data_IF_723543940297
#
_entry.id   IF_723543940297
#
_cell.length_a   1.000
_cell.length_b   1.000
_cell.length_c   1.000
_cell.angle_alpha   90.00
_cell.angle_beta   90.00
_cell.angle_gamma   90.00
#
_symmetry.space_group_name_H-M   'P 1'
#
loop_
_entity.id
_entity.type
_entity.pdbx_description
1 polymer ?
#
# COMPACT_ATOMS: atom_id res chain seq x y z
N UNK A 1 -8.79 1.55 -6.95
CA UNK A 1 -9.06 0.39 -7.28
C UNK A 1 -9.58 0.92 -8.58
N UNK A 2 -11.18 1.65 -8.31
CA UNK A 2 -11.67 1.46 -9.68
C UNK A 2 -11.03 2.61 -10.64
N UNK A 3 -10.36 3.29 -10.89
CA UNK A 3 -9.75 3.67 -11.78
C UNK A 3 -8.86 2.87 -12.72
N UNK A 4 -7.96 1.42 -11.90
CA UNK A 4 -7.55 0.64 -12.34
C UNK A 4 -8.26 -0.74 -12.84
N UNK A 5 -9.78 -0.60 -12.57
CA UNK A 5 -10.98 -1.64 -13.14
C UNK A 5 -11.08 -1.26 -14.49
N UNK A 6 -11.18 0.35 -14.79
CA UNK A 6 -11.95 0.83 -15.53
C UNK A 6 -10.61 1.36 -17.13
N UNK A 7 -9.69 1.44 -16.35
CA UNK A 7 -8.57 0.93 -17.49
C UNK A 7 -8.36 0.22 -18.09
N UNK A 8 -8.38 -1.01 -17.06
CA UNK A 8 -8.18 -2.80 -17.58
C UNK A 8 -9.52 -3.20 -18.30
N UNK A 9 -10.70 -2.81 -17.97
CA UNK A 9 -11.89 -2.73 -18.84
C UNK A 9 -11.62 -1.99 -20.11
N UNK A 10 -11.92 -0.92 -20.43
CA UNK A 10 -11.03 -0.55 -21.41
C UNK A 10 -9.70 -1.10 -22.62
N UNK A 11 -8.83 -1.81 -21.67
CA UNK A 11 -7.86 -2.62 -22.53
C UNK A 11 -8.40 -3.74 -22.78
N UNK A 12 -9.17 -4.80 -22.20
CA UNK A 12 -10.43 -5.41 -22.69
C UNK A 12 -11.50 -5.53 -23.65
N UNK A 13 -11.99 -4.58 -23.77
CA UNK A 13 -12.42 -3.82 -25.17
C UNK A 13 -12.03 -4.32 -26.19
N UNK A 14 -10.69 -3.52 -26.29
CA UNK A 14 -9.30 -3.31 -27.73
C UNK A 14 -9.28 -4.38 -27.47
N UNK A 15 -8.47 -5.64 -27.00
CA UNK A 15 -7.99 -6.23 -27.28
C UNK A 15 -8.65 -7.89 -26.76
N UNK A 16 -9.14 -8.60 -27.92
CA UNK A 16 -9.24 -9.66 -27.50
C UNK A 16 -8.78 -11.06 -27.14
N UNK A 17 -7.35 -10.98 -27.87
CA UNK A 17 -6.55 -11.56 -27.68
C UNK A 17 -5.42 -11.37 -26.00
N UNK A 18 -5.70 -12.99 -25.18
CA UNK A 18 -5.26 -12.99 -23.89
C UNK A 18 -3.75 -13.25 -23.99
N UNK A 19 -2.88 -13.06 -25.10
CA UNK A 19 -1.15 -12.96 -25.06
C UNK A 19 -1.35 -10.98 -25.32
N UNK A 20 -2.05 -10.30 -26.25
CA UNK A 20 -1.84 -9.04 -26.04
C UNK A 20 -2.45 -8.10 -25.01
N UNK A 21 -3.77 -9.20 -24.01
CA UNK A 21 -4.09 -8.41 -22.97
C UNK A 21 -2.44 -8.68 -21.77
N UNK A 22 -2.15 -9.92 -21.87
CA UNK A 22 -1.24 -9.96 -20.16
C UNK A 22 -0.08 -8.79 -20.72
N UNK A 23 0.06 -8.46 -22.12
CA UNK A 23 1.59 -7.44 -22.13
C UNK A 23 0.72 -6.43 -21.82
N UNK A 24 -0.14 -5.75 -22.53
CA UNK A 24 -1.06 -4.42 -22.39
C UNK A 24 -0.93 -4.57 -20.65
N UNK A 25 -0.99 -5.17 -19.65
CA UNK A 25 -1.31 -5.05 -18.11
C UNK A 25 0.22 -5.26 -17.23
N UNK A 26 0.77 -5.93 -18.04
CA UNK A 26 2.24 -6.17 -17.43
C UNK A 26 3.16 -4.65 -17.73
N UNK A 27 3.24 -4.40 -18.89
CA UNK A 27 3.91 -3.12 -19.67
C UNK A 27 3.82 -2.05 -18.46
N UNK A 28 2.81 -1.62 -18.17
CA UNK A 28 2.61 -0.50 -17.09
C UNK A 28 3.29 -0.97 -15.55
N UNK A 29 3.55 -2.06 -15.78
CA UNK A 29 4.58 -2.86 -14.38
C UNK A 29 5.77 -2.34 -14.39
N UNK A 30 6.41 -2.41 -15.61
CA UNK A 30 7.81 -2.04 -15.86
C UNK A 30 8.13 -0.91 -15.19
N UNK A 31 6.92 0.05 -15.80
CA UNK A 31 7.25 1.29 -15.52
C UNK A 31 7.83 1.66 -13.95
N UNK A 32 7.47 0.98 -13.07
CA UNK A 32 7.62 0.47 -11.88
C UNK A 32 9.04 0.56 -11.03
N UNK A 33 9.94 -0.49 -12.22
CA UNK A 33 11.29 -0.02 -12.23
C UNK A 33 12.12 1.13 -12.22
N UNK A 34 11.50 1.96 -13.30
CA UNK A 34 11.98 3.20 -12.89
C UNK A 34 11.46 4.24 -11.92
N UNK A 35 10.74 3.83 -10.90
CA UNK A 35 10.37 4.76 -9.84
C UNK A 35 11.54 4.21 -8.87
N UNK A 36 12.09 2.73 -9.02
CA UNK A 36 13.15 2.74 -8.21
C UNK A 36 14.75 3.54 -8.16
N UNK A 37 14.77 4.33 -9.30
CA UNK A 37 15.30 5.55 -9.68
C UNK A 37 15.57 7.04 -9.42
N UNK A 38 14.18 7.07 -9.43
CA UNK A 38 13.75 8.10 -8.82
C UNK A 38 13.17 9.05 -7.33
N UNK A 39 12.91 7.54 -6.86
CA UNK A 39 12.37 7.32 -6.13
C UNK A 39 13.14 7.70 -4.38
N UNK A 40 13.66 8.90 -3.92
CA UNK A 40 14.84 9.02 -3.21
C UNK A 40 14.17 7.73 -1.72
N UNK A 41 14.80 7.49 -0.99
CA UNK A 41 14.32 6.18 -0.09
C UNK A 41 13.77 7.35 0.99
N UNK A 42 12.56 6.52 2.01
CA UNK A 42 11.85 7.34 2.72
C UNK A 42 13.19 8.00 3.81
N UNK A 43 12.82 8.63 4.12
CA UNK A 43 13.41 9.81 5.24
C UNK A 43 13.26 9.17 6.70
N UNK A 44 11.68 8.68 7.25
CA UNK A 44 11.66 7.82 8.16
C UNK A 44 12.41 6.24 8.44
N UNK A 45 13.31 5.48 7.02
CA UNK A 45 13.64 4.73 6.81
C UNK A 45 15.12 4.80 7.35
N UNK A 46 15.49 5.96 7.06
CA UNK A 46 17.09 6.47 7.04
C UNK A 46 17.06 7.12 8.61
N UNK A 47 16.58 7.68 9.47
CA UNK A 47 16.27 8.01 10.33
C UNK A 47 16.19 6.92 11.42
N UNK A 48 15.63 5.55 11.00
CA UNK A 48 15.40 4.69 12.21
C UNK A 48 16.95 3.66 11.99
N UNK A 49 17.77 3.74 10.54
CA UNK A 49 19.21 3.33 10.55
C UNK A 49 19.63 4.45 11.20
N UNK A 50 20.01 5.59 11.86
CA UNK A 50 20.46 6.51 12.12
C UNK A 50 21.26 7.50 10.79
N UNK A 51 21.24 7.01 9.80
CA UNK A 51 21.52 8.24 8.49
C UNK A 51 21.39 9.61 8.77
N UNK A 52 21.43 9.87 9.79
CA UNK A 52 20.68 11.40 9.72
C UNK A 52 21.32 12.66 8.77
N UNK A 53 22.11 12.39 8.72
CA UNK A 53 22.90 13.38 7.69
C UNK A 53 21.93 13.03 6.13
N UNK A 54 22.07 11.90 5.21
CA UNK A 54 21.25 11.60 4.57
C UNK A 54 19.70 12.27 4.39
N UNK A 55 18.99 11.76 5.60
CA UNK A 55 17.89 12.02 6.06
C UNK A 55 17.56 13.59 5.96
N UNK A 56 18.41 14.80 6.52
CA UNK A 56 18.85 16.03 6.44
C UNK A 56 18.39 16.31 4.71
N UNK A 57 19.22 16.03 3.84
CA UNK A 57 19.68 16.27 2.63
C UNK A 57 17.90 15.75 1.61
N UNK A 58 17.37 14.80 2.27
CA UNK A 58 16.07 14.38 1.80
C UNK A 58 15.24 15.52 2.29
N UNK A 59 15.01 15.97 3.77
CA UNK A 59 13.91 16.76 4.12
C UNK A 59 14.40 17.79 3.66
N UNK A 60 15.34 18.25 3.33
CA UNK A 60 15.67 19.86 2.57
C UNK A 60 15.25 20.08 1.52
N UNK A 61 15.62 18.98 0.10
CA UNK A 61 15.29 19.13 -0.83
C UNK A 61 13.57 18.78 -0.89
N UNK A 62 13.02 18.37 -0.23
CA UNK A 62 11.85 18.49 0.39
C UNK A 62 11.16 19.67 0.51
N UNK A 63 11.22 19.89 1.67
CA UNK A 63 10.91 21.55 2.08
C UNK A 63 10.96 22.58 1.06
N UNK A 64 12.26 22.55 0.26
CA UNK A 64 12.45 23.41 -0.78
C UNK A 64 11.09 23.13 -1.60
N UNK A 65 10.72 21.97 -2.27
CA UNK A 65 9.76 21.69 -3.32
C UNK A 65 8.41 22.31 -2.72
N UNK A 66 8.68 21.77 -1.41
CA UNK A 66 7.21 22.58 -0.75
C UNK A 66 7.17 23.50 -0.03
N UNK A 67 7.54 24.68 -0.89
CA UNK A 67 8.15 26.03 -0.19
C UNK A 67 8.49 26.35 1.26
N UNK A 68 8.90 25.35 1.36
CA UNK A 68 8.94 25.23 3.70
C UNK A 68 10.43 25.52 3.98
N UNK A 69 10.61 26.56 4.63
CA UNK A 69 11.45 26.22 5.60
C UNK A 69 12.13 25.21 6.39
N UNK A 70 12.81 24.57 6.57
CA UNK A 70 12.80 23.60 7.51
C UNK A 70 13.81 24.61 8.61
N UNK A 71 13.14 24.82 10.06
CA UNK A 71 13.74 25.72 11.32
C UNK A 71 15.29 25.00 10.91
N UNK A 72 16.30 25.67 11.48
CA UNK A 72 17.85 25.63 11.71
C UNK A 72 18.01 24.21 13.17
N UNK A 73 16.97 24.05 13.96
CA UNK A 73 16.67 23.29 14.87
C UNK A 73 15.89 22.35 14.70
N UNK A 74 15.09 22.01 13.74
CA UNK A 74 14.51 21.05 13.30
C UNK A 74 15.08 19.97 13.15
N UNK A 75 15.99 19.86 12.75
CA UNK A 75 17.20 18.29 12.73
C UNK A 75 17.22 17.61 14.20
N UNK A 76 18.11 18.99 15.12
CA UNK A 76 18.51 18.61 16.85
C UNK A 76 17.06 18.46 17.09
N UNK A 77 16.23 18.59 17.16
CA UNK A 77 14.27 18.42 17.77
C UNK A 77 14.14 16.58 17.31
N UNK A 78 14.29 16.50 16.30
CA UNK A 78 14.21 15.18 15.32
C UNK A 78 15.27 13.91 15.69
N UNK A 79 16.13 14.39 15.87
CA UNK A 79 17.41 13.80 16.55
C UNK A 79 16.63 13.51 18.09
N UNK A 80 16.41 14.27 18.58
CA UNK A 80 16.49 14.07 20.40
C UNK A 80 15.13 13.41 20.10
N UNK A 81 13.78 13.52 19.43
CA UNK A 81 12.91 12.48 19.44
C UNK A 81 12.72 11.17 19.22
N UNK A 82 13.60 11.25 18.16
CA UNK A 82 14.48 9.28 17.81
C UNK A 82 15.39 9.24 18.59
N UNK A 83 16.04 9.83 19.48
CA UNK A 83 16.72 8.79 20.68
C UNK A 83 15.89 8.92 21.62
N UNK A 84 14.78 9.46 21.91
CA UNK A 84 13.83 8.85 22.82
C UNK A 84 13.05 7.88 22.53
N UNK A 85 12.76 7.80 21.58
CA UNK A 85 11.40 7.04 20.88
C UNK A 85 12.32 5.54 20.76
N UNK A 86 13.74 5.27 20.56
CA UNK A 86 14.56 4.23 20.13
C UNK A 86 14.54 3.79 22.05
N UNK A 87 15.11 5.10 22.79
CA UNK A 87 15.91 4.63 24.15
C UNK A 87 14.40 4.08 24.67
N UNK A 88 13.65 4.61 24.56
CA UNK A 88 12.08 3.72 25.18
C UNK A 88 11.81 2.46 24.15
N UNK A 89 11.87 2.22 23.16
CA UNK A 89 11.72 1.04 22.55
C UNK A 89 13.10 -0.12 22.82
N UNK A 90 13.70 0.38 23.33
CA UNK A 90 15.26 -0.23 23.84
C UNK A 90 15.00 -0.55 24.77
N UNK A 91 14.32 -0.08 26.14
CA UNK A 91 14.01 -0.27 27.12
C UNK A 91 12.29 -1.37 27.21
N UNK A 92 11.62 -1.06 26.22
CA UNK A 92 10.67 -2.37 26.06
C UNK A 92 11.47 -3.70 25.56
N UNK A 93 11.85 -3.07 24.82
CA UNK A 93 13.02 -4.19 23.91
C UNK A 93 14.11 -5.34 25.21
N UNK A 94 14.93 -4.57 25.93
CA UNK A 94 15.58 -4.90 27.11
C UNK A 94 14.81 -5.61 28.27
N UNK A 95 13.89 -5.37 28.45
CA UNK A 95 12.81 -6.29 29.48
C UNK A 95 11.83 -7.11 28.58
N UNK A 96 12.35 -7.31 27.12
CA UNK A 96 11.64 -8.70 26.01
C UNK A 96 13.09 -8.90 25.66
N UNK A 97 14.52 -8.90 25.80
CA UNK A 97 15.39 -9.52 24.93
C UNK A 97 15.75 -11.12 25.33
N UNK A 98 15.01 -11.30 26.21
CA UNK A 98 14.99 -12.89 26.68
C UNK A 98 13.87 -13.81 25.88
N UNK A 99 13.41 -13.05 24.74
CA UNK A 99 12.12 -13.46 23.91
C UNK A 99 12.15 -13.20 22.67
N UNK A 100 12.34 -14.21 21.86
CA UNK A 100 12.49 -14.23 20.22
C UNK A 100 10.97 -14.13 20.24
N UNK A 101 10.58 -13.21 19.45
CA UNK A 101 8.98 -12.93 18.99
C UNK A 101 8.48 -13.26 17.80
N UNK A 102 7.76 -14.61 17.78
CA UNK A 102 7.39 -16.37 16.83
C UNK A 102 5.91 -15.14 16.59
N UNK A 103 5.63 -15.61 15.46
CA UNK A 103 4.09 -15.56 14.78
C UNK A 103 3.00 -16.27 15.78
N UNK A 104 3.44 -17.08 16.89
CA UNK A 104 2.46 -17.66 17.59
C UNK A 104 2.41 -16.51 18.92
N UNK A 105 3.54 -15.39 19.50
CA UNK A 105 2.82 -13.93 20.14
C UNK A 105 2.06 -13.38 19.77
N UNK A 106 1.61 -13.37 18.69
CA UNK A 106 0.56 -12.20 17.90
C UNK A 106 -0.68 -12.58 18.59
N UNK A 107 -0.75 -14.20 18.96
CA UNK A 107 -2.23 -14.74 19.51
C UNK A 107 -1.99 -15.07 21.12
N UNK A 108 -0.84 -14.65 21.78
CA UNK A 108 -0.84 -14.45 23.17
C UNK A 108 -1.22 -13.88 23.72
N UNK A 109 -1.45 -12.24 23.76
CA UNK A 109 -1.96 -11.15 24.28
C UNK A 109 -3.40 -10.66 23.46
N UNK A 110 -3.80 -10.85 24.67
CA UNK A 110 -5.31 -10.45 24.48
C UNK A 110 -5.89 -9.46 23.55
N UNK A 111 -5.05 -8.23 23.49
CA UNK A 111 -5.28 -6.94 22.70
C UNK A 111 -4.95 -7.23 21.44
N UNK A 112 -3.72 -8.16 21.16
CA UNK A 112 -3.15 -8.48 19.85
C UNK A 112 -3.93 -9.20 19.05
N UNK A 113 -4.48 -10.21 19.66
CA UNK A 113 -5.38 -11.36 19.24
C UNK A 113 -6.79 -11.21 18.49
N UNK A 114 -7.70 -10.25 19.37
CA UNK A 114 -8.49 -9.55 19.26
C UNK A 114 -8.83 -8.57 18.06
N UNK A 115 -7.19 -7.94 17.82
CA UNK A 115 -7.27 -7.00 16.67
C UNK A 115 -6.86 -7.94 15.45
N UNK A 116 -5.53 -9.04 15.67
CA UNK A 116 -5.00 -9.75 14.38
C UNK A 116 -6.54 -10.23 13.94
N UNK A 117 -7.54 -11.33 14.49
CA UNK A 117 -8.87 -11.41 14.66
C UNK A 117 -10.07 -10.62 13.50
N UNK A 118 -9.59 -9.89 14.39
CA UNK A 118 -10.28 -8.36 13.35
C UNK A 118 -10.27 -8.32 11.87
N UNK A 119 -9.41 -7.97 12.05
CA UNK A 119 -8.35 -7.76 10.58
C UNK A 119 -8.50 -8.96 9.58
N UNK A 120 -8.36 -10.10 10.04
CA UNK A 120 -8.39 -11.81 9.19
C UNK A 120 -9.99 -11.40 8.96
N UNK A 121 -10.69 -11.58 9.85
CA UNK A 121 -12.41 -11.28 9.43
C UNK A 121 -12.55 -10.26 8.72
N UNK A 122 -12.10 -9.08 8.59
CA UNK A 122 -12.20 -7.71 7.86
C UNK A 122 -11.89 -8.63 5.85
N UNK A 123 -10.46 -8.63 6.14
CA UNK A 123 -10.15 -9.37 4.61
C UNK A 123 -10.59 -10.81 4.35
N UNK A 124 -11.11 -11.70 5.26
CA UNK A 124 -11.99 -12.62 4.98
C UNK A 124 -13.32 -12.21 4.28
N UNK A 125 -13.74 -11.53 4.67
CA UNK A 125 -15.46 -11.16 4.46
C UNK A 125 -15.15 -10.18 2.81
N UNK A 126 -14.31 -9.43 3.04
CA UNK A 126 -13.92 -8.90 1.36
C UNK A 126 -13.62 -9.87 0.49
N UNK A 127 -12.57 -11.03 1.02
CA UNK A 127 -12.62 -11.37 -0.28
C UNK A 127 -13.46 -12.10 -0.82
N UNK A 128 -14.14 -12.57 0.31
CA UNK A 128 -15.55 -13.54 -0.13
C UNK A 128 -16.61 -12.81 -0.82
N UNK A 129 -16.70 -11.43 -0.56
CA UNK A 129 -17.74 -10.82 -0.96
C UNK A 129 -17.34 -10.61 -2.66
N UNK A 130 -15.67 -10.07 -2.84
CA UNK A 130 -15.34 -9.80 -4.17
C UNK A 130 -15.34 -11.40 -5.18
N UNK A 131 -14.94 -12.37 -4.00
CA UNK A 131 -14.88 -13.26 -5.26
C UNK A 131 -16.07 -14.03 -5.51
N UNK A 132 -17.53 -13.64 -4.64
CA UNK A 132 -18.61 -14.14 -4.42
C UNK A 132 -18.86 -13.66 -5.76
N UNK A 133 -19.31 -12.24 -6.19
CA UNK A 133 -19.30 -10.97 -6.94
C UNK A 133 -18.51 -11.25 -8.45
N UNK A 134 -17.44 -11.20 -8.00
CA UNK A 134 -16.73 -12.04 -9.80
C UNK A 134 -16.87 -13.40 -10.40
N UNK A 135 -17.20 -14.41 -9.53
CA UNK A 135 -17.96 -15.79 -9.76
C UNK A 135 -19.58 -15.96 -10.12
N UNK A 136 -20.28 -14.92 -9.66
CA UNK A 136 -21.20 -14.98 -10.10
C UNK A 136 -21.75 -13.63 -11.27
N UNK A 137 -20.37 -12.85 -11.30
CA UNK A 137 -20.65 -12.15 -12.89
C UNK A 137 -20.96 -12.71 -14.27
N UNK A 138 -20.27 -13.71 -14.29
CA UNK A 138 -20.38 -14.82 -15.77
C UNK A 138 -21.18 -15.95 -15.52
N UNK A 139 -22.00 -15.65 -14.29
CA UNK A 139 -23.80 -16.79 -14.37
C UNK A 139 -25.35 -16.10 -14.77
N UNK A 140 -24.76 -14.39 -15.33
CA UNK A 140 -25.90 -13.97 -15.25
C UNK A 140 -26.30 -14.07 -17.11
N UNK A 141 -25.60 -15.01 -17.22
CA UNK A 141 -25.67 -15.38 -19.38
C UNK A 141 -24.96 -14.48 -19.98
N UNK A 142 -24.86 -15.14 -21.38
CA UNK A 142 -24.03 -14.38 -22.53
C UNK A 142 -22.93 -14.45 -22.64
N UNK A 143 -22.14 -13.50 -23.32
CA UNK A 143 -20.94 -13.39 -23.80
C UNK A 143 -20.29 -13.04 -22.77
N UNK A 144 -19.34 -14.23 -22.00
CA UNK A 144 -18.25 -13.61 -20.80
C UNK A 144 -17.65 -12.69 -21.06
N UNK A 145 -17.15 -11.37 -21.49
CA UNK A 145 -16.57 -10.35 -22.14
C UNK A 145 -17.97 -9.41 -21.82
N UNK A 146 -19.25 -9.65 -22.91
CA UNK A 146 -19.75 -8.68 -22.98
C UNK A 146 -20.49 -8.05 -20.88
N UNK A 147 -20.65 -9.18 -20.73
CA UNK A 147 -20.75 -9.05 -18.93
C UNK A 147 -19.75 -8.65 -18.37
N UNK A 148 -18.47 -8.66 -18.49
CA UNK A 148 -17.39 -7.75 -17.59
C UNK A 148 -17.50 -6.68 -18.35
N UNK A 149 -17.40 -6.33 -19.38
CA UNK A 149 -18.02 -5.02 -20.09
C UNK A 149 -19.01 -3.84 -19.35
N UNK A 150 -20.22 -4.64 -19.43
CA UNK A 150 -21.51 -3.98 -18.56
C UNK A 150 -20.92 -3.69 -17.61
N UNK A 151 -20.53 -4.76 -16.58
CA UNK A 151 -20.34 -4.62 -15.27
C UNK A 151 -19.11 -2.91 -15.09
N UNK A 152 -18.22 -3.21 -15.84
CA UNK A 152 -17.16 -2.08 -16.21
C UNK A 152 -17.59 -0.85 -16.30
N UNK A 153 -18.84 -0.66 -17.29
CA UNK A 153 -20.36 0.26 -17.83
C UNK A 153 -20.55 0.96 -16.60
N UNK A 154 -21.51 -0.11 -15.91
CA UNK A 154 -22.46 0.38 -14.76
C UNK A 154 -21.99 0.98 -13.99
N UNK A 155 -20.46 0.81 -13.65
CA UNK A 155 -19.75 1.29 -12.52
C UNK A 155 -19.44 3.11 -12.62
N UNK A 156 -19.67 3.61 -13.90
CA UNK A 156 -19.12 4.95 -14.98
C UNK A 156 -20.11 5.97 -14.06
N UNK A 157 -21.32 5.71 -14.53
CA UNK A 157 -22.38 6.72 -13.70
C UNK A 157 -22.61 6.65 -12.54
N UNK A 158 -22.35 5.78 -11.49
CA UNK A 158 -22.15 5.60 -10.13
C UNK A 158 -21.00 6.77 -9.30
N UNK A 159 -20.16 6.96 -10.16
CA UNK A 159 -18.70 8.02 -9.58
C UNK A 159 -19.29 9.33 -10.29
N UNK A 160 -19.99 9.28 -10.84
CA UNK A 160 -20.94 11.05 -11.87
C UNK A 160 -21.73 11.47 -10.55
N UNK A 161 -22.35 10.31 -10.29
CA UNK A 161 -23.70 11.00 -9.42
C UNK A 161 -23.03 10.99 -7.83
N UNK A 162 -22.03 10.53 -7.68
CA UNK A 162 -21.76 10.62 -6.36
C UNK A 162 -20.85 11.65 -5.73
#
# INVERSE_FOLDING_TARGET
YSLGLVALAAVVYLIRDWRQLALATSVPFLSFFLYWWVLPESPRWLLARGRFEEAEKILKKMARVNGKSLPANYMVQLKRKFQVDRYMQQKDQEKDHNRSYGVMDLLRTSNLRRKTLIITFIWFTNTSVYVGLSYYAPALGGDEFLNFFLAGAVELPTYVVL
#
